data_IF_765069472689
#
_entry.id   IF_765069472689
#
_cell.length_a   1.000
_cell.length_b   1.000
_cell.length_c   1.000
_cell.angle_alpha   90.00
_cell.angle_beta   90.00
_cell.angle_gamma   90.00
#
_symmetry.space_group_name_H-M   'P 1'
#
loop_
_entity.id
_entity.type
_entity.pdbx_description
1 polymer ?
#
# COMPACT_ATOMS: atom_id res chain seq x y z
N UNK A 1 -18.51 6.93 -12.01
CA UNK A 1 -17.18 6.38 -11.40
C UNK A 1 -17.51 5.80 -9.83
N UNK A 2 -16.47 4.99 -9.79
CA UNK A 2 -16.55 3.95 -8.75
C UNK A 2 -16.57 4.43 -7.37
N UNK A 3 -17.09 4.07 -5.94
CA UNK A 3 -17.01 4.90 -5.07
C UNK A 3 -15.55 4.54 -4.86
N UNK A 4 -14.51 5.52 -4.33
CA UNK A 4 -13.19 5.78 -4.14
C UNK A 4 -12.78 4.78 -2.57
N UNK A 5 -12.89 3.41 -2.79
CA UNK A 5 -12.24 2.20 -2.22
C UNK A 5 -10.40 2.89 -1.41
N UNK A 6 -10.31 1.99 0.07
CA UNK A 6 -9.35 2.30 0.07
C UNK A 6 -8.06 1.87 -0.75
N UNK A 7 -8.88 0.03 -1.48
CA UNK A 7 -8.21 -0.41 -2.87
C UNK A 7 -8.05 0.36 -3.42
N UNK A 8 -8.47 1.26 -4.34
CA UNK A 8 -8.00 2.00 -5.51
C UNK A 8 -7.52 3.38 -5.60
N UNK A 9 -7.25 4.06 -3.65
CA UNK A 9 -6.31 4.68 -2.96
C UNK A 9 -5.21 4.29 -3.17
N UNK A 10 -4.82 3.41 -2.52
CA UNK A 10 -3.97 2.43 -2.68
C UNK A 10 -3.24 2.44 -4.20
N UNK A 11 -3.99 1.51 -4.86
CA UNK A 11 -3.51 1.43 -6.33
C UNK A 11 -3.01 2.68 -7.22
N UNK A 12 -3.35 3.68 -6.85
CA UNK A 12 -3.20 5.09 -7.50
C UNK A 12 -1.92 5.20 -6.76
N UNK A 13 -1.79 5.16 -5.68
CA UNK A 13 -0.35 5.66 -4.74
C UNK A 13 0.49 4.96 -5.32
N UNK A 14 0.16 3.59 -5.51
CA UNK A 14 1.32 2.76 -5.94
C UNK A 14 1.77 3.07 -7.38
N UNK A 15 1.33 3.50 -7.87
CA UNK A 15 0.98 3.60 -9.35
C UNK A 15 2.12 5.11 -9.71
N UNK A 16 1.44 5.64 -8.70
CA UNK A 16 2.32 7.04 -8.86
C UNK A 16 4.12 7.47 -8.30
N UNK A 17 4.44 6.41 -7.29
CA UNK A 17 5.37 5.51 -6.53
C UNK A 17 6.66 5.39 -8.15
N UNK A 18 7.78 5.53 -7.62
CA UNK A 18 8.71 4.83 -8.84
C UNK A 18 9.22 3.93 -8.21
N UNK A 19 9.77 3.09 -9.66
CA UNK A 19 9.71 1.91 -9.32
C UNK A 19 10.58 1.70 -8.47
N UNK A 20 11.91 1.93 -8.06
CA UNK A 20 12.53 2.43 -7.05
C UNK A 20 12.11 2.44 -5.64
N UNK A 21 11.11 3.20 -5.50
CA UNK A 21 10.65 3.18 -4.61
C UNK A 21 9.51 2.18 -3.91
N UNK A 22 8.49 1.67 -4.88
CA UNK A 22 8.21 0.66 -5.23
C UNK A 22 8.84 -0.51 -4.27
N UNK A 23 10.07 -1.17 -5.15
CA UNK A 23 10.83 -1.78 -4.52
C UNK A 23 11.17 -2.03 -3.12
N UNK A 24 11.26 -0.67 -2.89
CA UNK A 24 11.67 -0.69 -1.14
C UNK A 24 10.50 -0.86 -0.58
N UNK A 25 9.28 -0.57 -0.81
CA UNK A 25 7.73 -0.95 -0.61
C UNK A 25 7.44 -2.01 -0.25
N UNK A 26 7.93 -2.93 -1.26
CA UNK A 26 7.78 -4.58 -1.20
C UNK A 26 8.62 -5.15 -0.40
N UNK A 27 10.24 -4.44 -0.50
CA UNK A 27 10.97 -5.01 0.55
C UNK A 27 9.89 -5.29 1.76
N UNK A 28 9.97 -3.84 2.44
CA UNK A 28 9.42 -3.51 3.91
C UNK A 28 8.38 -4.18 4.09
N UNK A 29 7.46 -4.61 2.86
CA UNK A 29 6.34 -4.92 3.43
C UNK A 29 6.40 -6.70 3.68
N UNK A 30 7.72 -7.06 3.34
CA UNK A 30 7.91 -8.37 3.03
C UNK A 30 9.16 -8.66 4.45
N UNK A 31 9.83 -7.84 5.18
CA UNK A 31 10.54 -7.83 5.99
C UNK A 31 9.61 -7.70 7.54
N UNK A 32 8.58 -7.60 7.47
CA UNK A 32 7.16 -7.45 8.59
C UNK A 32 7.26 -8.82 8.80
N UNK A 33 7.82 -8.73 10.01
CA UNK A 33 7.96 -10.39 10.93
C UNK A 33 6.71 -10.59 11.69
N UNK A 34 5.67 -9.62 11.77
CA UNK A 34 4.53 -9.61 12.71
C UNK A 34 3.46 -9.94 11.97
N UNK A 35 2.39 -10.62 12.81
CA UNK A 35 1.19 -11.44 11.68
C UNK A 35 0.42 -9.97 11.38
N UNK A 36 -0.58 -9.81 10.67
CA UNK A 36 -0.58 -10.99 9.68
C UNK A 36 0.36 -10.48 8.66
N UNK A 37 0.94 -11.19 7.88
CA UNK A 37 2.59 -10.88 6.82
C UNK A 37 2.53 -11.35 5.21
N UNK A 38 2.60 -10.74 4.35
CA UNK A 38 2.59 -10.43 3.34
C UNK A 38 3.62 -11.42 2.73
N UNK A 39 3.78 -12.55 1.93
CA UNK A 39 4.76 -13.74 1.78
C UNK A 39 4.97 -12.99 0.10
N UNK A 40 6.79 -13.61 0.22
CA UNK A 40 6.82 -12.97 -1.23
C UNK A 40 6.42 -13.06 -2.55
N UNK A 41 6.04 -15.14 -2.69
CA UNK A 41 4.83 -15.27 -3.53
C UNK A 41 3.72 -14.46 -4.09
N UNK A 42 3.61 -13.50 -2.79
CA UNK A 42 1.93 -12.52 -2.76
C UNK A 42 2.07 -11.56 -3.65
N UNK A 43 3.63 -10.97 -4.02
CA UNK A 43 4.20 -9.67 -4.31
C UNK A 43 5.08 -9.78 -5.55
N UNK A 44 5.99 -10.83 -5.20
CA UNK A 44 7.18 -11.28 -6.65
C UNK A 44 6.52 -11.96 -7.82
N UNK A 45 6.07 -10.83 -9.03
CA UNK A 45 5.69 -11.58 -10.13
C UNK A 45 4.10 -10.59 -10.43
N UNK A 46 3.84 -9.88 -9.05
CA UNK A 46 2.32 -9.57 -9.12
C UNK A 46 2.21 -8.28 -9.91
N UNK A 47 1.22 -7.79 -10.26
CA UNK A 47 0.89 -6.31 -10.64
C UNK A 47 0.82 -5.71 -9.43
N UNK A 48 0.60 -4.81 -9.70
CA UNK A 48 0.55 -3.44 -8.88
C UNK A 48 -1.29 -3.65 -7.91
N UNK A 49 -1.91 -3.35 -8.77
CA UNK A 49 -3.88 -4.20 -8.42
C UNK A 49 -3.69 -5.14 -7.40
N UNK A 50 -3.16 -6.11 -7.79
CA UNK A 50 -3.21 -7.74 -7.23
C UNK A 50 -2.41 -7.36 -6.04
N UNK A 51 -1.08 -6.13 -5.79
CA UNK A 51 -0.55 -6.53 -4.58
C UNK A 51 -1.11 -5.23 -4.00
N UNK A 52 -1.86 -4.67 -4.16
CA UNK A 52 -3.73 -3.68 -3.57
C UNK A 52 -4.18 -4.18 -2.66
N UNK A 53 -4.73 -5.70 -3.73
CA UNK A 53 -5.77 -6.51 -3.28
C UNK A 53 -5.15 -7.51 -2.39
N UNK A 54 -3.98 -7.73 -2.44
CA UNK A 54 -3.41 -8.55 -1.51
C UNK A 54 -3.27 -7.78 0.09
N UNK A 55 -3.03 -6.27 0.12
CA UNK A 55 -2.63 -5.86 1.12
C UNK A 55 -4.27 -5.46 1.55
N UNK A 56 -5.11 -5.17 1.05
CA UNK A 56 -6.45 -4.79 1.62
C UNK A 56 -7.24 -6.32 1.98
N UNK A 57 -6.70 -7.69 1.45
CA UNK A 57 -6.97 -8.48 1.84
C UNK A 57 -6.32 -9.43 3.03
N UNK A 58 -4.98 -9.12 3.67
CA UNK A 58 -4.24 -9.54 4.56
C UNK A 58 -4.48 -8.62 5.79
N UNK A 59 -4.99 -7.50 5.22
CA UNK A 59 -4.62 -6.25 6.59
C UNK A 59 -6.15 -6.05 6.54
N UNK A 60 -7.12 -6.06 6.07
CA UNK A 60 -8.12 -5.08 6.48
C UNK A 60 -8.21 -3.61 5.49
N UNK A 61 -8.90 -3.21 5.39
CA UNK A 61 -8.88 -1.76 4.22
C UNK A 61 -8.14 -0.86 5.47
N UNK A 62 -8.69 -0.64 6.28
CA UNK A 62 -8.39 0.64 7.42
C UNK A 62 -6.60 0.17 8.12
N UNK A 63 -6.30 -1.36 8.12
CA UNK A 63 -5.20 -1.73 8.74
C UNK A 63 -4.17 -1.58 7.68
N UNK A 64 -4.59 -1.36 6.21
CA UNK A 64 -3.94 -1.45 4.89
C UNK A 64 -3.13 0.07 4.77
N UNK A 65 -4.08 0.52 4.71
CA UNK A 65 -3.92 2.30 4.66
C UNK A 65 -2.89 2.55 5.43
N UNK A 66 -2.96 2.36 6.93
CA UNK A 66 -2.30 2.48 8.30
C UNK A 66 -0.84 1.77 7.99
N UNK A 67 -0.06 0.81 7.07
CA UNK A 67 0.78 -0.13 7.15
C UNK A 67 1.21 0.54 6.02
N UNK A 68 0.83 0.79 4.63
CA UNK A 68 1.27 1.30 3.64
C UNK A 68 1.69 2.53 4.08
N UNK A 69 1.00 4.08 4.64
CA UNK A 69 1.66 5.03 5.37
C UNK A 69 2.70 5.03 6.24
N UNK A 70 2.73 4.15 6.93
CA UNK A 70 4.01 3.29 8.02
C UNK A 70 5.44 3.53 6.79
N UNK A 71 5.49 2.66 5.71
CA UNK A 71 6.38 1.88 4.98
C UNK A 71 6.64 2.81 4.75
N UNK A 72 5.71 4.01 3.61
CA UNK A 72 5.60 5.18 3.03
C UNK A 72 6.60 6.23 3.66
N UNK A 73 6.06 6.45 4.92
CA UNK A 73 7.56 7.37 5.63
C UNK A 73 8.82 6.63 5.82
N UNK A 74 8.91 5.35 5.87
CA UNK A 74 9.56 4.77 6.54
C UNK A 74 11.12 5.14 5.19
N UNK A 75 10.61 5.11 4.05
CA UNK A 75 11.25 4.68 2.75
C UNK A 75 11.31 5.97 2.39
N UNK A 76 10.96 7.19 2.80
CA UNK A 76 10.91 8.51 2.72
C UNK A 76 9.88 9.29 1.74
N UNK A 77 8.47 8.31 1.23
CA UNK A 77 8.11 8.72 0.56
C UNK A 77 6.73 9.31 1.21
N UNK A 78 7.21 10.72 2.41
CA UNK A 78 5.91 11.65 2.80
C UNK A 78 4.94 11.81 2.45
N UNK A 79 5.29 12.27 0.57
CA UNK A 79 4.69 12.91 -0.03
C UNK A 79 3.37 12.39 -0.42
N UNK A 80 3.46 10.80 -0.75
CA UNK A 80 2.41 9.77 -1.54
C UNK A 80 2.02 9.34 -0.01
N UNK A 81 2.53 9.09 1.03
CA UNK A 81 1.84 8.85 2.40
C UNK A 81 0.35 9.85 2.89
N UNK A 82 0.76 11.29 2.76
CA UNK A 82 -0.27 12.45 2.89
C UNK A 82 -1.53 12.17 2.21
N UNK A 83 -1.05 12.17 0.51
CA UNK A 83 -1.66 12.24 0.08
C UNK A 83 -2.94 10.93 -0.41
N UNK A 84 -2.48 9.69 0.10
CA UNK A 84 -3.20 8.49 0.32
C UNK A 84 -4.19 8.55 1.58
N UNK A 85 -3.59 9.25 2.78
CA UNK A 85 -4.47 9.31 3.59
C UNK A 85 -5.59 10.48 3.64
N UNK A 86 -5.38 11.53 2.82
CA UNK A 86 -6.08 12.78 2.37
C UNK A 86 -7.19 12.02 1.50
N UNK A 87 -7.00 11.40 0.49
CA UNK A 87 -7.84 10.43 -0.13
C UNK A 87 -8.58 10.00 0.44
N UNK A 88 -8.60 8.63 1.30
CA UNK A 88 -9.20 7.86 2.34
C UNK A 88 -9.88 8.43 3.25
N UNK A 89 -9.18 9.71 4.56
CA UNK A 89 -10.10 10.06 5.22
C UNK A 89 -10.62 11.05 4.69
N UNK A 90 -10.80 11.82 3.65
CA UNK A 90 -11.39 12.94 3.07
C UNK A 90 -12.64 12.41 1.98
N UNK A 91 -12.98 11.34 2.45
CA UNK A 91 -14.46 10.62 1.91
C UNK A 91 -15.43 10.37 2.39
N UNK A 92 -15.87 11.23 3.43
CA UNK A 92 -16.79 11.21 4.83
C UNK A 92 -17.47 12.13 4.78
#
# INVERSE_FOLDING_TARGET
MAPRTISSALADMLSDLKKQDFEKFCHRLLDRREEPRVRRNQVEGKSLLEITDVLVSTFTEQRALDVAVEILKQIGCNQAARELVRETTGSN
#
